data_IF_769999344839
#
_entry.id   IF_769999344839
#
_cell.length_a   1.000
_cell.length_b   1.000
_cell.length_c   1.000
_cell.angle_alpha   90.00
_cell.angle_beta   90.00
_cell.angle_gamma   90.00
#
_symmetry.space_group_name_H-M   'P 1'
#
loop_
_entity.id
_entity.type
_entity.pdbx_description
1 polymer ?
#
# COMPACT_ATOMS: atom_id res chain seq x y z
N UNK A 1 -11.85 18.76 -2.88
CA UNK A 1 -10.48 19.57 -1.91
C UNK A 1 -9.81 19.01 -1.37
N UNK A 2 -10.01 17.67 -0.64
CA UNK A 2 -9.60 17.04 1.16
C UNK A 2 -8.70 16.43 0.37
N UNK A 3 -8.79 15.54 -1.15
CA UNK A 3 -7.98 14.23 -1.40
C UNK A 3 -6.76 14.85 -2.43
N UNK A 4 -6.94 15.41 -2.78
CA UNK A 4 -5.79 17.02 -3.55
C UNK A 4 -4.59 17.31 -2.92
N UNK A 5 -5.20 17.79 -1.53
CA UNK A 5 -4.46 18.13 -0.67
C UNK A 5 -3.81 17.17 0.00
N UNK A 6 -3.97 15.81 0.78
CA UNK A 6 -3.83 15.26 0.91
C UNK A 6 -2.76 13.75 0.57
N UNK A 7 -3.11 14.20 -1.12
CA UNK A 7 -2.02 13.48 -2.39
C UNK A 7 -1.06 13.87 -2.31
N UNK A 8 -1.05 15.54 -2.16
CA UNK A 8 0.18 16.53 -2.21
C UNK A 8 0.79 16.15 -1.16
N UNK A 9 0.52 16.02 0.06
CA UNK A 9 1.11 15.98 1.34
C UNK A 9 1.85 14.76 1.63
N UNK A 10 1.27 13.24 0.88
CA UNK A 10 2.03 12.29 0.39
C UNK A 10 3.31 12.29 -0.30
N UNK A 11 3.11 12.99 -1.78
CA UNK A 11 3.87 13.37 -2.46
C UNK A 11 4.90 14.26 -2.02
N UNK A 12 5.20 15.06 -1.11
CA UNK A 12 5.94 16.12 -0.66
C UNK A 12 6.55 14.85 0.96
N UNK A 13 6.11 14.05 1.17
CA UNK A 13 6.35 13.15 2.09
C UNK A 13 7.47 12.20 1.25
N UNK A 14 7.32 11.92 0.02
CA UNK A 14 8.01 11.43 -0.73
C UNK A 14 9.24 11.84 -1.09
N UNK A 15 9.24 13.18 -1.85
CA UNK A 15 10.06 13.93 -2.31
C UNK A 15 11.10 14.71 -1.19
N UNK A 16 10.76 14.96 0.56
CA UNK A 16 11.43 14.72 1.69
C UNK A 16 12.58 13.73 1.98
N UNK A 17 11.83 12.71 1.46
CA UNK A 17 12.39 11.57 1.60
C UNK A 17 13.82 11.22 0.29
N UNK A 18 13.47 11.24 -0.81
CA UNK A 18 13.77 11.22 -1.90
C UNK A 18 15.66 12.40 -1.52
N UNK A 19 15.21 13.79 -1.00
CA UNK A 19 15.89 14.32 -0.51
C UNK A 19 17.15 14.26 0.64
N UNK A 20 16.70 13.16 1.50
CA UNK A 20 17.14 12.90 2.87
C UNK A 20 18.04 11.70 2.50
N UNK A 21 18.18 11.24 1.01
CA UNK A 21 19.10 9.50 0.60
C UNK A 21 20.43 10.00 -0.20
N UNK A 22 21.72 9.66 0.29
CA UNK A 22 22.63 10.36 -0.51
C UNK A 22 22.87 9.93 -2.26
N UNK A 23 23.69 10.46 -2.22
CA UNK A 23 24.02 10.13 -3.88
C UNK A 23 23.65 9.47 -4.66
N UNK A 24 24.42 7.75 -3.76
CA UNK A 24 24.80 6.49 -4.47
C UNK A 24 23.24 6.07 -4.35
N UNK A 25 22.24 6.05 -3.31
CA UNK A 25 21.20 5.77 -3.09
C UNK A 25 20.34 6.29 -3.87
N UNK A 26 20.49 7.60 -4.36
CA UNK A 26 19.11 8.24 -5.31
C UNK A 26 19.34 7.61 -6.55
N UNK A 27 21.14 7.40 -6.71
CA UNK A 27 21.26 6.64 -8.34
C UNK A 27 20.30 4.89 -8.48
N UNK A 28 21.15 4.67 -7.57
CA UNK A 28 20.18 3.30 -7.63
C UNK A 28 18.51 3.18 -7.43
N UNK A 29 17.77 4.73 -6.51
CA UNK A 29 16.13 4.51 -7.04
C UNK A 29 16.26 4.82 -8.30
N UNK A 30 16.96 5.41 -8.76
CA UNK A 30 16.43 6.16 -10.20
C UNK A 30 16.47 4.70 -11.47
N UNK A 31 17.52 3.91 -10.96
CA UNK A 31 17.80 2.35 -11.62
C UNK A 31 16.24 1.57 -11.37
N UNK A 32 16.11 1.75 -9.54
CA UNK A 32 14.87 0.69 -9.27
C UNK A 32 13.29 1.37 -10.15
N UNK A 33 13.31 2.92 -10.46
CA UNK A 33 12.49 3.03 -11.07
C UNK A 33 12.27 2.96 -12.61
N UNK A 34 13.68 3.14 -12.87
CA UNK A 34 13.78 2.80 -14.50
C UNK A 34 13.00 1.27 -15.12
N UNK A 35 13.64 0.18 -13.98
CA UNK A 35 12.57 -0.90 -13.94
C UNK A 35 11.39 -1.37 -13.63
N UNK A 36 11.14 -0.24 -12.52
CA UNK A 36 9.68 -0.61 -12.45
C UNK A 36 8.79 -0.75 -13.61
N UNK A 37 8.77 1.18 -14.73
CA UNK A 37 8.39 1.20 -15.93
C UNK A 37 8.62 0.41 -16.57
N UNK A 38 9.65 -0.56 -16.72
CA UNK A 38 9.79 -2.01 -18.03
C UNK A 38 9.22 -3.36 -17.45
N UNK A 39 9.18 -3.06 -15.63
CA UNK A 39 8.28 -4.41 -15.36
C UNK A 39 6.61 -4.10 -15.30
N UNK A 40 6.66 -2.68 -15.82
CA UNK A 40 5.16 -2.36 -15.95
C UNK A 40 4.08 -2.88 -17.46
N UNK A 41 5.31 -2.79 -18.46
CA UNK A 41 4.77 -3.54 -19.42
C UNK A 41 5.29 -4.37 -20.08
N UNK A 42 5.63 -5.26 -18.90
CA UNK A 42 6.43 -6.94 -19.20
C UNK A 42 5.27 -7.50 -17.99
N UNK A 43 4.49 -6.97 -17.28
CA UNK A 43 3.41 -7.41 -16.52
C UNK A 43 1.96 -7.80 -17.92
N UNK A 44 1.50 -6.48 -18.50
CA UNK A 44 1.03 -6.54 -19.64
C UNK A 44 0.75 -7.17 -20.85
N UNK A 45 2.01 -7.11 -21.43
CA UNK A 45 1.91 -7.96 -22.22
C UNK A 45 1.97 -9.28 -22.58
N UNK A 46 1.60 -10.57 -21.38
CA UNK A 46 1.56 -11.80 -22.20
C UNK A 46 -0.22 -11.22 -22.41
N UNK A 47 -1.13 -10.78 -21.91
CA UNK A 47 -2.67 -10.65 -22.17
C UNK A 47 -2.48 -10.30 -23.59
N UNK A 48 -1.81 -9.39 -24.08
CA UNK A 48 -1.85 -9.08 -25.81
C UNK A 48 -1.39 -9.85 -26.44
N UNK A 49 -0.62 -10.87 -25.57
CA UNK A 49 0.34 -12.07 -26.84
C UNK A 49 -0.76 -13.10 -27.40
N UNK A 50 -1.29 -13.69 -26.03
CA UNK A 50 -2.21 -14.50 -26.14
C UNK A 50 -3.61 -14.03 -26.62
N UNK A 51 -3.84 -12.71 -27.17
CA UNK A 51 -4.92 -12.45 -27.65
C UNK A 51 -4.80 -12.27 -29.40
N UNK A 52 -3.49 -11.75 -29.10
CA UNK A 52 -3.01 -12.23 -31.26
C UNK A 52 -2.82 -13.71 -31.42
N UNK A 53 -2.43 -14.67 -30.21
CA UNK A 53 -2.49 -15.97 -30.36
C UNK A 53 -3.64 -16.16 -31.02
N UNK A 54 -5.00 -16.48 -29.78
CA UNK A 54 -5.86 -16.51 -30.28
C UNK A 54 -6.91 -16.17 -31.58
N UNK A 55 -5.87 -15.18 -32.31
CA UNK A 55 -6.65 -13.62 -33.18
C UNK A 55 -6.55 -15.01 -34.42
N UNK A 56 -4.60 -15.43 -34.43
CA UNK A 56 -4.55 -16.32 -35.51
C UNK A 56 -4.56 -17.78 -35.08
N UNK A 57 -5.37 -18.41 -34.34
CA UNK A 57 -5.72 -19.69 -34.32
C UNK A 57 -7.32 -19.67 -34.97
N UNK A 58 -7.76 -18.45 -34.66
CA UNK A 58 -9.26 -18.48 -35.15
C UNK A 58 -9.47 -18.00 -37.19
N UNK A 59 -8.32 -17.78 -37.50
CA UNK A 59 -8.15 -17.31 -38.72
C UNK A 59 -7.49 -18.62 -39.97
N UNK A 60 -7.48 -20.10 -39.30
CA UNK A 60 -6.88 -21.33 -39.37
C UNK A 60 -7.48 -21.97 -39.66
N UNK A 61 -8.09 -22.82 -41.05
CA UNK A 61 -8.72 -23.90 -41.19
C UNK A 61 -8.20 -25.23 -40.42
N UNK A 62 -7.14 -25.41 -40.39
CA UNK A 62 -6.67 -26.64 -39.62
C UNK A 62 -5.83 -26.09 -38.12
N UNK A 63 -6.41 -25.93 -36.77
CA UNK A 63 -5.29 -25.54 -35.92
C UNK A 63 -4.52 -26.57 -35.36
N UNK A 64 -2.83 -26.94 -36.04
CA UNK A 64 -2.56 -27.29 -34.93
C UNK A 64 -1.12 -26.65 -34.22
N UNK A 65 -1.00 -27.84 -33.24
CA UNK A 65 -0.03 -27.32 -31.55
C UNK A 65 1.23 -26.84 -31.91
N UNK A 66 1.54 -27.21 -33.53
CA UNK A 66 3.14 -26.35 -33.25
C UNK A 66 3.31 -24.81 -33.89
N UNK A 67 2.03 -24.63 -34.14
CA UNK A 67 1.91 -22.67 -34.36
C UNK A 67 1.43 -22.08 -33.17
N UNK A 68 0.91 -22.76 -31.39
CA UNK A 68 0.96 -22.20 -30.39
C UNK A 68 2.22 -22.44 -30.02
N UNK A 69 3.76 -23.10 -30.31
CA UNK A 69 5.13 -23.44 -29.83
C UNK A 69 5.46 -21.82 -29.86
N UNK A 70 5.48 -21.22 -30.95
CA UNK A 70 6.22 -19.98 -30.75
C UNK A 70 5.64 -19.16 -29.56
N UNK A 71 4.66 -18.87 -29.28
CA UNK A 71 3.50 -18.05 -28.89
C UNK A 71 4.25 -18.38 -26.84
N UNK A 72 3.80 -19.72 -27.03
CA UNK A 72 4.02 -19.99 -25.30
C UNK A 72 5.33 -19.74 -25.20
N UNK A 73 6.49 -20.41 -26.12
CA UNK A 73 7.93 -19.73 -26.05
C UNK A 73 7.95 -18.34 -25.45
N UNK A 74 7.66 -17.66 -26.08
CA UNK A 74 7.64 -16.11 -26.27
C UNK A 74 6.91 -15.64 -24.41
N UNK A 75 5.63 -15.94 -24.34
CA UNK A 75 4.72 -15.53 -23.14
C UNK A 75 5.93 -16.25 -22.01
N UNK A 76 6.03 -17.68 -21.61
CA UNK A 76 7.86 -17.68 -21.11
C UNK A 76 8.62 -17.15 -20.48
N UNK A 77 9.52 -16.29 -22.23
CA UNK A 77 10.44 -15.84 -21.59
C UNK A 77 10.01 -14.29 -21.07
N UNK A 78 8.94 -13.61 -21.32
CA UNK A 78 8.56 -12.65 -20.78
C UNK A 78 7.95 -12.75 -19.20
N UNK A 79 7.51 -13.51 -18.91
CA UNK A 79 7.62 -13.82 -17.68
C UNK A 79 8.67 -13.77 -16.82
N UNK A 80 9.67 -14.64 -17.25
CA UNK A 80 10.51 -15.06 -16.26
C UNK A 80 11.38 -14.08 -16.60
N UNK A 81 11.54 -13.47 -17.47
CA UNK A 81 12.25 -12.01 -17.71
C UNK A 81 11.34 -10.63 -16.42
N UNK A 82 10.25 -10.60 -16.54
CA UNK A 82 9.58 -10.19 -15.38
C UNK A 82 9.92 -9.91 -14.43
N UNK A 83 9.94 -11.55 -13.86
CA UNK A 83 10.15 -11.99 -12.68
C UNK A 83 11.89 -11.81 -12.30
N UNK A 84 12.71 -11.72 -13.04
CA UNK A 84 13.75 -11.54 -12.54
C UNK A 84 14.73 -9.77 -12.76
N UNK A 85 13.88 -9.37 -13.23
CA UNK A 85 13.90 -7.76 -12.73
C UNK A 85 12.59 -7.14 -11.48
N UNK A 86 11.69 -7.95 -11.26
CA UNK A 86 10.86 -8.27 -9.97
C UNK A 86 12.06 -8.04 -9.27
N UNK A 87 12.19 -9.20 -8.98
CA UNK A 87 13.66 -9.49 -7.75
C UNK A 87 14.98 -8.84 -8.11
N UNK A 88 15.07 -8.39 -9.01
CA UNK A 88 16.32 -7.13 -8.83
C UNK A 88 16.02 -5.97 -8.48
N UNK A 89 14.87 -5.72 -8.69
CA UNK A 89 14.26 -4.30 -7.91
C UNK A 89 14.15 -4.66 -6.70
N UNK A 90 13.35 -5.57 -6.29
CA UNK A 90 13.00 -5.64 -4.55
C UNK A 90 14.55 -5.88 -3.76
N UNK A 91 15.59 -6.54 -4.52
CA UNK A 91 17.09 -6.04 -4.04
C UNK A 91 16.91 -4.59 -3.62
N UNK A 92 17.13 -4.03 -4.99
CA UNK A 92 17.83 -2.55 -4.75
C UNK A 92 16.92 -1.71 -3.86
N UNK A 93 15.71 -1.79 -4.16
CA UNK A 93 14.47 -1.18 -2.81
C UNK A 93 15.00 -1.35 -1.40
N UNK A 94 15.42 -2.48 -1.09
CA UNK A 94 15.68 -3.48 0.25
C UNK A 94 16.84 -2.83 0.58
N UNK A 95 18.26 -3.01 -0.33
CA UNK A 95 20.18 -2.70 -0.07
C UNK A 95 19.78 -0.92 -0.06
N UNK A 96 19.11 -0.05 -0.65
CA UNK A 96 18.93 1.46 0.11
C UNK A 96 18.10 1.29 1.27
N UNK A 97 16.87 0.62 1.19
CA UNK A 97 15.99 1.52 2.91
C UNK A 97 17.07 0.53 3.53
N UNK A 98 17.58 -0.59 4.07
CA UNK A 98 18.89 -0.85 4.81
C UNK A 98 19.56 -0.03 5.19
N UNK A 99 20.64 0.91 4.26
CA UNK A 99 21.85 1.32 3.75
C UNK A 99 21.43 2.79 4.57
N UNK A 100 19.78 2.95 3.92
CA UNK A 100 19.67 4.46 4.64
C UNK A 100 19.58 4.07 5.96
N UNK A 101 18.65 3.01 6.48
CA UNK A 101 18.49 2.69 8.28
C UNK A 101 19.89 3.31 8.91
N UNK A 102 21.02 2.27 8.46
CA UNK A 102 22.23 2.74 8.97
C UNK A 102 22.58 3.82 9.05
N UNK A 103 22.51 4.95 7.73
CA UNK A 103 23.41 5.83 7.75
C UNK A 103 22.77 6.78 8.69
N UNK A 104 21.52 6.73 8.80
CA UNK A 104 20.33 7.95 9.67
C UNK A 104 20.16 7.48 11.09
N UNK A 105 21.10 6.40 11.28
CA UNK A 105 21.16 5.86 12.85
C UNK A 105 22.62 6.41 12.73
N UNK A 106 23.23 6.38 12.93
CA UNK A 106 24.71 6.31 12.85
C UNK A 106 24.67 8.10 12.76
N UNK A 107 24.08 8.86 11.74
CA UNK A 107 24.37 10.16 11.86
C UNK A 107 23.52 10.69 13.06
N UNK A 108 22.27 10.36 13.14
CA UNK A 108 21.93 10.71 14.39
C UNK A 108 22.60 10.43 15.88
N UNK A 109 23.19 9.69 15.87
CA UNK A 109 23.71 8.93 17.16
C UNK A 109 24.87 9.60 16.91
N UNK A 110 25.84 10.07 16.10
CA UNK A 110 27.29 11.37 15.87
C UNK A 110 26.66 12.77 16.18
N UNK A 111 25.67 12.97 15.99
CA UNK A 111 24.90 14.62 16.26
C UNK A 111 24.37 14.59 17.75
N UNK A 112 23.72 13.59 18.23
CA UNK A 112 23.32 13.33 19.67
C UNK A 112 24.82 13.68 20.80
N UNK A 113 25.17 12.96 20.36
CA UNK A 113 27.26 13.02 21.18
C UNK A 113 27.53 14.23 21.11
N UNK A 114 27.19 14.70 20.17
CA UNK A 114 27.45 16.42 19.79
C UNK A 114 26.53 17.59 20.27
N UNK A 115 25.80 17.36 20.95
CA UNK A 115 24.42 18.47 21.08
C UNK A 115 24.66 18.23 23.01
N UNK A 116 24.53 19.95 22.42
CA UNK A 116 25.07 20.53 24.34
C UNK A 116 23.94 19.55 25.15
N UNK A 117 24.43 19.39 26.14
CA UNK A 117 23.20 18.93 27.00
C UNK A 117 22.35 19.63 28.31
N UNK A 118 22.96 20.93 28.17
CA UNK A 118 22.32 21.95 28.41
C UNK A 118 20.76 22.54 28.37
N UNK A 119 20.97 22.71 26.92
CA UNK A 119 19.77 23.49 26.55
C UNK A 119 19.01 22.53 25.95
N UNK A 120 19.30 21.80 25.13
CA UNK A 120 18.56 20.53 24.95
C UNK A 120 18.42 19.29 25.40
N UNK A 121 19.65 18.53 25.80
CA UNK A 121 18.77 17.33 26.87
C UNK A 121 18.11 17.44 28.37
N UNK A 122 18.03 18.44 28.57
CA UNK A 122 17.61 18.48 30.16
C UNK A 122 16.48 19.26 30.12
N UNK A 123 15.51 19.55 28.27
CA UNK A 123 14.24 19.75 27.83
C UNK A 123 13.63 18.64 27.85
N UNK A 124 14.37 17.34 27.30
CA UNK A 124 13.54 16.12 26.85
C UNK A 124 13.97 15.14 27.91
N UNK A 125 12.83 14.41 28.32
CA UNK A 125 13.10 12.63 28.87
C UNK A 125 14.38 11.74 27.60
N UNK A 126 15.09 11.71 28.29
CA UNK A 126 15.83 10.76 27.22
C UNK A 126 15.19 9.52 26.56
N UNK A 127 14.66 8.95 27.10
CA UNK A 127 13.73 7.83 26.54
C UNK A 127 12.77 8.66 25.83
N UNK A 128 12.02 9.80 25.51
CA UNK A 128 10.96 10.44 25.00
C UNK A 128 11.91 10.88 23.58
N UNK A 129 12.48 11.30 23.85
CA UNK A 129 14.18 11.66 22.64
C UNK A 129 14.10 10.21 21.78
N UNK A 130 14.86 9.26 22.57
CA UNK A 130 14.84 8.05 21.44
C UNK A 130 13.67 7.53 20.95
N UNK A 131 12.51 7.41 21.51
CA UNK A 131 11.52 6.50 21.19
C UNK A 131 10.98 8.24 19.57
N UNK A 132 11.16 9.36 19.96
CA UNK A 132 10.64 10.37 19.44
C UNK A 132 11.77 9.83 17.62
N UNK A 133 13.23 9.96 17.71
CA UNK A 133 14.21 9.84 16.75
C UNK A 133 13.87 8.41 15.96
N UNK A 134 14.28 7.56 16.70
CA UNK A 134 14.00 6.17 16.21
C UNK A 134 12.50 5.83 15.22
N UNK A 135 11.43 6.15 15.89
CA UNK A 135 9.78 6.25 15.21
C UNK A 135 10.21 6.74 14.08
N UNK A 136 11.30 7.86 13.34
CA UNK A 136 10.60 8.95 12.94
C UNK A 136 11.79 8.25 11.73
N UNK A 137 12.64 7.55 11.79
CA UNK A 137 13.69 6.83 11.38
C UNK A 137 13.08 5.71 10.56
N UNK A 138 12.29 5.02 11.46
CA UNK A 138 11.23 3.81 10.87
C UNK A 138 10.27 4.12 10.34
N UNK A 139 9.71 5.27 10.45
CA UNK A 139 8.58 5.91 9.41
C UNK A 139 9.21 6.38 8.14
N UNK A 140 10.48 6.57 7.79
CA UNK A 140 11.09 7.00 7.01
C UNK A 140 11.44 5.89 5.81
N UNK A 141 12.17 4.60 6.58
CA UNK A 141 11.99 3.48 6.36
C UNK A 141 11.08 2.71 5.56
N UNK A 142 9.86 2.52 6.43
CA UNK A 142 8.69 2.21 6.12
C UNK A 142 7.69 3.22 4.92
N UNK A 143 7.92 4.23 5.00
CA UNK A 143 7.41 5.09 3.60
C UNK A 143 8.11 4.74 2.44
N UNK A 144 9.22 4.62 2.25
CA UNK A 144 10.63 4.27 1.34
C UNK A 144 10.14 2.78 0.47
N UNK A 145 9.72 2.19 1.49
CA UNK A 145 9.38 0.29 1.38
C UNK A 145 7.97 0.04 0.51
N UNK A 146 7.03 1.15 1.27
CA UNK A 146 5.47 1.12 1.23
C UNK A 146 5.57 1.65 -0.49
N UNK A 147 6.57 2.70 -0.51
CA UNK A 147 5.99 3.43 -1.92
C UNK A 147 6.84 2.47 -3.07
N UNK A 148 7.82 2.07 -2.72
CA UNK A 148 8.71 1.16 -4.06
C UNK A 148 8.70 0.07 -4.48
N UNK A 149 8.48 -0.21 -3.28
CA UNK A 149 7.90 -2.00 -2.73
C UNK A 149 6.30 -2.20 -3.61
N UNK A 150 5.61 -1.47 -3.50
CA UNK A 150 4.08 -2.00 -3.45
C UNK A 150 3.38 -0.87 -4.51
N UNK A 151 3.43 0.86 -4.00
CA UNK A 151 3.03 1.23 -4.80
C UNK A 151 3.28 1.67 -6.40
N UNK A 152 4.79 2.18 -6.39
CA UNK A 152 5.08 3.07 -7.59
C UNK A 152 5.00 1.51 -8.45
N UNK A 153 5.22 0.59 -8.23
CA UNK A 153 5.57 -0.80 -8.91
C UNK A 153 4.07 -0.93 -9.85
N UNK A 154 2.91 -0.72 -9.28
CA UNK A 154 1.76 -1.09 -9.08
C UNK A 154 1.32 0.59 -10.34
N UNK A 155 1.38 1.50 -9.56
CA UNK A 155 1.54 2.56 -10.58
C UNK A 155 1.56 2.65 -11.93
N UNK A 156 3.16 2.25 -11.92
CA UNK A 156 3.66 2.38 -13.52
C UNK A 156 3.09 0.64 -14.59
N UNK A 157 2.85 -0.62 -13.45
CA UNK A 157 1.90 -1.32 -14.48
C UNK A 157 0.27 -0.97 -14.94
N UNK A 158 -0.21 -0.24 -14.15
CA UNK A 158 -1.73 0.66 -13.98
C UNK A 158 -1.01 1.55 -15.65
N UNK A 159 -0.43 2.65 -15.51
CA UNK A 159 -0.24 3.36 -16.53
C UNK A 159 0.63 2.61 -18.14
N UNK A 160 0.99 1.72 -18.04
CA UNK A 160 1.21 0.36 -19.30
C UNK A 160 -0.04 -0.14 -19.47
N UNK A 161 -0.50 -0.56 -18.78
CA UNK A 161 -1.89 -1.20 -19.27
C UNK A 161 -3.18 -0.53 -19.90
N UNK A 162 -2.52 0.85 -19.13
CA UNK A 162 -3.96 2.02 -19.97
C UNK A 162 -3.11 2.70 -21.45
N UNK A 163 -1.83 2.40 -21.34
CA UNK A 163 -1.35 3.00 -22.62
C UNK A 163 -1.55 1.53 -23.50
N UNK A 164 -1.30 0.38 -23.50
CA UNK A 164 -1.32 -0.36 -24.13
C UNK A 164 -3.22 -0.93 -24.41
N UNK A 165 -3.90 -1.02 -23.39
CA UNK A 165 -5.32 -0.50 -23.87
C UNK A 165 -5.52 0.10 -24.98
N UNK A 166 -5.61 1.13 -24.91
CA UNK A 166 -5.48 2.56 -25.74
C UNK A 166 -5.13 2.78 -27.02
N UNK A 167 -3.77 1.96 -26.81
CA UNK A 167 -2.98 1.52 -27.91
C UNK A 167 -3.79 0.56 -28.99
N UNK A 168 -4.15 -1.00 -28.56
CA UNK A 168 -5.00 -1.69 -29.18
C UNK A 168 -6.21 -1.40 -29.65
N UNK A 169 -6.95 -0.44 -29.07
CA UNK A 169 -8.29 -0.60 -29.34
C UNK A 169 -8.85 0.58 -28.57
N UNK A 170 -9.05 1.91 -28.98
CA UNK A 170 -9.14 2.98 -28.11
C UNK A 170 -10.51 2.84 -27.73
N UNK A 171 -11.83 2.99 -28.03
CA UNK A 171 -13.06 2.89 -28.29
C UNK A 171 -13.18 1.58 -27.06
N UNK A 172 -12.70 0.38 -26.94
CA UNK A 172 -13.03 -0.55 -26.25
C UNK A 172 -12.52 0.76 -24.40
N UNK A 173 -11.03 0.69 -24.97
CA UNK A 173 -10.32 1.41 -23.56
C UNK A 173 -11.32 3.03 -23.19
N UNK A 174 -11.25 3.49 -23.68
CA UNK A 174 -12.65 4.34 -23.28
C UNK A 174 -13.72 4.60 -22.86
N UNK A 175 -14.35 2.92 -22.69
CA UNK A 175 -15.58 2.44 -21.69
C UNK A 175 -14.53 1.84 -20.27
N UNK A 176 -13.51 1.24 -20.50
CA UNK A 176 -12.66 0.83 -19.59
C UNK A 176 -12.79 1.99 -18.40
N UNK A 177 -11.77 2.47 -18.89
CA UNK A 177 -11.39 3.61 -17.82
C UNK A 177 -12.19 4.34 -17.46
N UNK A 178 -13.70 4.49 -17.18
CA UNK A 178 -14.54 4.36 -16.51
C UNK A 178 -14.74 4.29 -15.23
N UNK A 179 -14.20 2.56 -15.56
CA UNK A 179 -13.99 1.64 -13.63
C UNK A 179 -12.92 2.98 -12.75
N UNK A 180 -12.33 3.71 -13.23
CA UNK A 180 -11.02 4.36 -12.64
C UNK A 180 -12.00 5.45 -11.81
N UNK A 181 -12.68 6.55 -12.26
CA UNK A 181 -13.08 7.27 -11.57
C UNK A 181 -14.47 7.19 -10.88
N UNK A 182 -15.00 5.93 -11.37
CA UNK A 182 -16.18 5.44 -10.73
C UNK A 182 -16.02 4.83 -9.02
N UNK A 183 -14.58 3.68 -9.17
CA UNK A 183 -14.05 3.19 -8.40
C UNK A 183 -13.49 4.25 -6.90
N UNK A 184 -12.28 5.42 -7.43
CA UNK A 184 -12.09 6.16 -6.82
C UNK A 184 -12.82 6.84 -5.88
N UNK A 185 -14.08 7.19 -6.61
CA UNK A 185 -15.32 8.03 -6.32
C UNK A 185 -15.79 7.50 -4.33
N UNK A 186 -16.33 5.90 -4.57
CA UNK A 186 -16.14 4.64 -3.35
C UNK A 186 -14.99 4.58 -2.10
N UNK A 187 -13.90 4.89 -2.98
CA UNK A 187 -12.68 4.91 -2.22
C UNK A 187 -12.56 6.34 -1.51
N UNK A 188 -12.97 7.01 -1.89
CA UNK A 188 -13.06 8.96 -1.29
C UNK A 188 -13.97 8.90 -0.45
N UNK A 189 -15.50 8.00 -1.12
CA UNK A 189 -16.58 8.53 -0.12
C UNK A 189 -16.26 7.46 1.28
N UNK A 190 -15.26 5.97 0.90
CA UNK A 190 -15.04 5.86 2.30
C UNK A 190 -14.27 6.01 3.25
N UNK A 191 -12.88 6.85 2.68
CA UNK A 191 -11.96 7.25 3.43
C UNK A 191 -12.16 8.72 4.20
N UNK A 192 -13.39 9.31 3.55
CA UNK A 192 -13.86 10.49 4.53
C UNK A 192 -15.12 10.15 5.57
N UNK A 193 -15.74 8.74 5.54
CA UNK A 193 -16.59 8.51 5.94
C UNK A 193 -16.44 7.55 7.48
N UNK A 194 -14.83 6.91 7.08
CA UNK A 194 -14.10 6.36 8.04
C UNK A 194 -13.15 7.36 8.79
N UNK A 195 -12.61 8.96 8.33
CA UNK A 195 -11.68 9.14 9.03
C UNK A 195 -11.48 9.03 10.48
N UNK A 196 -10.40 9.00 11.26
CA UNK A 196 -10.20 8.67 12.80
C UNK A 196 -10.50 7.69 13.53
N UNK A 197 -11.81 6.81 12.20
CA UNK A 197 -12.01 5.97 13.43
C UNK A 197 -10.94 4.55 13.91
N UNK A 198 -9.88 4.29 13.64
CA UNK A 198 -8.82 3.57 13.75
C UNK A 198 -7.87 4.28 14.75
N UNK A 199 -8.19 5.80 14.94
CA UNK A 199 -7.53 6.20 16.01
C UNK A 199 -8.15 6.08 17.20
N UNK A 200 -9.46 6.18 17.49
CA UNK A 200 -10.59 5.75 18.27
C UNK A 200 -10.75 4.41 18.82
N UNK A 201 -10.25 3.76 17.90
CA UNK A 201 -10.34 2.46 18.63
C UNK A 201 -8.62 1.95 19.49
N UNK A 202 -7.74 2.88 18.54
CA UNK A 202 -6.53 2.85 18.94
C UNK A 202 -6.62 3.32 20.65
N UNK A 203 -6.93 4.39 20.59
CA UNK A 203 -7.42 5.06 22.09
C UNK A 203 -8.12 4.26 23.21
N UNK A 204 -8.69 3.52 22.91
CA UNK A 204 -9.73 2.39 23.16
C UNK A 204 -9.21 1.47 23.35
N UNK A 205 -8.00 0.99 22.95
CA UNK A 205 -7.31 -0.24 23.67
C UNK A 205 -6.39 0.37 24.73
N UNK A 206 -6.38 1.52 24.20
CA UNK A 206 -4.86 2.23 25.24
C UNK A 206 -5.56 2.81 26.56
N UNK A 207 -6.74 3.02 27.00
CA UNK A 207 -7.41 3.23 27.86
C UNK A 207 -7.82 1.73 28.52
N UNK A 208 -7.82 0.65 28.13
CA UNK A 208 -7.95 -0.84 28.33
C UNK A 208 -6.75 -0.93 29.16
N UNK A 209 -5.71 -0.75 28.31
CA UNK A 209 -4.42 -1.13 29.02
C UNK A 209 -4.03 -0.19 30.22
N UNK A 210 -4.58 0.89 30.11
CA UNK A 210 -4.28 1.74 31.36
C UNK A 210 -5.37 1.28 32.26
N UNK A 211 -6.70 0.69 32.52
CA UNK A 211 -7.00 0.51 33.54
C UNK A 211 -6.56 -0.86 34.26
N UNK A 212 -5.95 -1.31 33.00
CA UNK A 212 -4.93 -2.77 33.56
C UNK A 212 -4.06 -2.78 34.28
N UNK A 213 -3.16 -2.00 33.84
CA UNK A 213 -1.80 -1.35 34.51
C UNK A 213 -2.23 -0.62 36.03
N UNK A 214 -3.29 0.23 36.36
CA UNK A 214 -4.09 0.39 37.69
C UNK A 214 -4.64 -0.77 38.63
N UNK A 215 -5.22 -1.62 37.45
CA UNK A 215 -5.82 -2.65 38.99
C UNK A 215 -4.65 -3.56 39.03
N UNK A 216 -3.43 -3.98 38.56
CA UNK A 216 -2.30 -4.41 38.83
C UNK A 216 -1.37 -4.12 39.95
N UNK A 217 -1.01 -2.39 39.47
CA UNK A 217 -1.17 -1.64 40.79
C UNK A 217 -1.59 -1.68 41.83
N UNK A 218 -2.87 -1.53 41.73
CA UNK A 218 -3.82 -1.51 43.62
C UNK A 218 -4.65 -2.93 43.72
N UNK A 219 -3.91 -4.31 43.37
CA UNK A 219 -4.59 -5.73 43.36
C UNK A 219 -5.02 -5.81 44.68
N UNK A 220 -3.79 -5.24 45.81
CA UNK A 220 -4.14 -5.75 47.08
C UNK A 220 -5.40 -4.99 47.57
N UNK A 221 -5.57 -3.32 47.40
CA UNK A 221 -6.76 -2.60 47.69
C UNK A 221 -7.54 -3.35 47.11
N UNK A 222 -8.59 -3.83 46.08
CA UNK A 222 -9.36 -4.33 45.44
C UNK A 222 -9.50 -5.93 46.31
N UNK A 223 -9.01 -6.37 46.45
CA UNK A 223 -8.90 -7.77 47.10
C UNK A 223 -9.56 -7.60 48.29
N UNK A 224 -8.82 -6.64 49.20
CA UNK A 224 -9.13 -6.59 50.53
C UNK A 224 -10.57 -5.75 50.45
N UNK A 225 -10.53 -4.88 49.54
CA UNK A 225 -11.84 -4.68 49.63
C UNK A 225 -13.18 -5.16 49.04
N UNK A 226 -12.89 -6.25 48.42
CA UNK A 226 -13.98 -7.40 48.02
C UNK A 226 -14.64 -6.64 46.53
N UNK A 227 -13.93 -5.73 45.63
CA UNK A 227 -14.10 -5.16 44.67
C UNK A 227 -13.63 -5.37 43.34
N UNK A 228 -13.56 -6.68 43.03
CA UNK A 228 -12.94 -7.67 42.03
C UNK A 228 -14.21 -7.21 40.66
N UNK A 229 -15.13 -7.97 41.08
CA UNK A 229 -16.61 -7.92 40.50
C UNK A 229 -16.67 -6.56 39.45
N UNK A 230 -16.68 -5.69 40.89
CA UNK A 230 -16.88 -4.08 40.28
C UNK A 230 -15.93 -3.76 39.07
N UNK A 231 -14.79 -4.03 39.51
CA UNK A 231 -13.23 -3.13 38.66
C UNK A 231 -13.54 -4.43 37.06
N UNK A 232 -13.76 -5.68 36.74
CA UNK A 232 -14.23 -6.23 35.90
C UNK A 232 -15.13 -5.76 35.04
N UNK A 233 -16.64 -5.48 35.55
CA UNK A 233 -17.81 -4.98 35.33
C UNK A 233 -17.25 -3.43 34.63
N UNK A 234 -16.46 -2.59 35.25
CA UNK A 234 -15.67 -1.32 34.28
C UNK A 234 -14.32 -1.62 32.93
N UNK A 235 -13.93 -2.54 33.01
CA UNK A 235 -13.63 -2.88 32.04
C UNK A 235 -14.11 -3.75 30.50
N UNK A 236 -15.20 -4.65 31.28
CA UNK A 236 -16.33 -5.47 30.27
C UNK A 236 -17.01 -3.94 29.35
N UNK A 237 -17.25 -2.86 30.45
CA UNK A 237 -17.89 -1.76 29.66
C UNK A 237 -16.88 -1.20 28.49
N UNK A 238 -16.25 -1.11 28.83
CA UNK A 238 -15.29 -0.18 27.79
C UNK A 238 -14.77 -1.35 26.53
N UNK A 239 -14.67 -2.58 27.09
CA UNK A 239 -14.42 -3.55 26.17
C UNK A 239 -15.78 -3.75 25.19
N UNK A 240 -16.86 -3.57 25.51
CA UNK A 240 -18.16 -3.54 24.82
C UNK A 240 -18.61 -2.53 24.10
N UNK A 241 -18.19 -1.35 24.72
CA UNK A 241 -18.02 -0.03 23.96
C UNK A 241 -17.08 -0.01 22.65
N UNK A 242 -15.66 -0.47 22.63
CA UNK A 242 -14.78 -0.73 22.02
C UNK A 242 -15.31 -1.74 20.67
N UNK A 243 -16.36 -2.90 20.94
CA UNK A 243 -16.90 -3.73 20.05
C UNK A 243 -17.63 -3.18 19.08
N UNK A 244 -18.76 -2.57 20.29
CA UNK A 244 -19.58 -1.49 18.78
C UNK A 244 -19.01 -0.86 17.88
N UNK A 245 -18.35 -0.29 18.49
CA UNK A 245 -17.38 0.32 17.26
C UNK A 245 -16.74 -0.03 16.19
N UNK A 246 -16.14 -1.37 16.63
CA UNK A 246 -15.47 -2.05 15.86
C UNK A 246 -16.21 -2.59 14.86
N UNK A 247 -17.20 -3.53 15.58
CA UNK A 247 -18.23 -4.66 14.54
C UNK A 247 -18.92 -3.41 13.19
N UNK A 248 -19.24 -1.98 13.56
CA UNK A 248 -19.98 -1.03 12.95
C UNK A 248 -19.04 -0.66 12.02
N UNK A 249 -17.95 -0.22 12.53
CA UNK A 249 -16.63 -0.29 11.32
C UNK A 249 -15.93 -1.14 10.46
N UNK A 250 -15.95 -2.83 10.94
CA UNK A 250 -16.09 -3.75 10.08
C UNK A 250 -17.45 -3.79 9.18
N UNK A 251 -18.35 -3.72 9.59
CA UNK A 251 -20.15 -3.19 8.25
C UNK A 251 -19.97 -2.74 7.56
N UNK A 252 -19.54 -1.39 7.82
CA UNK A 252 -19.43 -0.24 6.97
C UNK A 252 -17.98 -0.67 5.89
N UNK A 253 -17.07 -1.36 6.30
CA UNK A 253 -15.93 -1.59 5.37
C UNK A 253 -16.31 -2.74 4.44
N UNK A 254 -16.82 -3.61 4.75
CA UNK A 254 -17.79 -4.41 4.36
C UNK A 254 -18.91 -4.33 3.13
N UNK A 255 -19.42 -3.27 3.28
CA UNK A 255 -19.96 -2.61 2.37
C UNK A 255 -19.52 -1.95 1.27
N UNK A 256 -18.43 -0.77 1.47
CA UNK A 256 -17.41 -0.12 0.68
C UNK A 256 -17.02 -1.51 -0.31
N UNK A 257 -16.56 -2.33 0.22
CA UNK A 257 -15.92 -3.53 -0.48
C UNK A 257 -16.48 -4.07 -1.31
N UNK A 258 -17.51 -4.71 -0.91
CA UNK A 258 -18.76 -5.10 -1.97
C UNK A 258 -19.02 -4.01 -2.86
N UNK A 259 -19.24 -2.65 -2.75
CA UNK A 259 -19.93 -1.59 -3.77
C UNK A 259 -18.25 -1.66 -5.08
N UNK A 260 -17.30 -1.46 -4.46
CA UNK A 260 -15.88 -1.82 -4.79
C UNK A 260 -16.09 -3.00 -5.85
N UNK A 261 -16.39 -3.97 -5.42
CA UNK A 261 -16.52 -5.48 -6.21
C UNK A 261 -17.08 -5.35 -7.39
N UNK A 262 -18.90 -4.68 -6.66
CA UNK A 262 -19.97 -4.56 -7.54
C UNK A 262 -19.70 -3.56 -9.04
N UNK A 263 -19.02 -2.41 -8.98
CA UNK A 263 -18.18 -1.84 -9.38
C UNK A 263 -17.22 -2.28 -10.37
N UNK A 264 -16.19 -3.24 -10.27
CA UNK A 264 -15.75 -4.43 -11.28
C UNK A 264 -16.32 -4.99 -11.99
N UNK A 265 -17.19 -5.38 -11.19
CA UNK A 265 -18.10 -6.53 -11.70
C UNK A 265 -18.99 -5.90 -13.50
N UNK A 266 -19.50 -4.49 -12.59
CA UNK A 266 -20.32 -4.06 -13.62
C UNK A 266 -19.93 -3.40 -15.07
N UNK A 267 -18.50 -2.55 -14.56
CA UNK A 267 -18.22 -2.34 -16.07
C UNK A 267 -17.24 -4.10 -16.83
N UNK A 268 -17.08 -4.85 -15.87
CA UNK A 268 -16.49 -6.16 -16.71
C UNK A 268 -17.50 -6.28 -17.57
N UNK A 269 -18.90 -6.70 -16.80
CA UNK A 269 -19.78 -7.21 -17.96
C UNK A 269 -20.00 -6.01 -19.18
N UNK A 270 -20.14 -5.53 -19.07
CA UNK A 270 -19.93 -4.17 -19.85
C UNK A 270 -19.06 -4.25 -21.05
N UNK A 271 -17.72 -4.35 -20.51
CA UNK A 271 -16.88 -4.40 -21.48
C UNK A 271 -16.66 -5.87 -22.29
N UNK A 272 -16.84 -6.48 -21.22
CA UNK A 272 -17.11 -8.04 -22.42
C UNK A 272 -18.43 -8.11 -23.41
N UNK A 273 -19.87 -7.15 -22.93
CA UNK A 273 -20.60 -7.26 -24.23
C UNK A 273 -20.11 -6.16 -25.05
N UNK A 274 -19.79 -5.27 -24.75
CA UNK A 274 -18.92 -3.79 -25.68
C UNK A 274 -18.17 -5.31 -26.94
N UNK A 275 -16.98 -5.14 -26.57
CA UNK A 275 -16.34 -6.40 -27.11
C UNK A 275 -16.89 -7.30 -27.90
N UNK A 276 -17.84 -8.13 -27.63
CA UNK A 276 -18.70 -9.04 -28.51
C UNK A 276 -19.59 -8.26 -29.36
N UNK A 277 -20.50 -6.50 -28.81
CA UNK A 277 -20.83 -6.14 -30.11
C UNK A 277 -20.00 -5.89 -31.11
N UNK A 278 -18.59 -5.78 -30.96
CA UNK A 278 -17.60 -5.11 -32.12
C UNK A 278 -17.09 -6.76 -32.74
N UNK A 279 -17.08 -7.41 -32.18
CA UNK A 279 -16.86 -8.77 -32.97
C UNK A 279 -17.63 -9.79 -33.87
N UNK A 280 -18.71 -9.16 -33.34
CA UNK A 280 -20.06 -9.57 -34.36
C UNK A 280 -20.65 -8.01 -35.75
#
# INVERSE_FOLDING_TARGET
>A
MAFFTELRDIFRGFGRVSKRLHKKEKISLFFATLIMIITGFLTNLPAVILGKFVDKMIGLSKPTFGIAIPFLILILVIILSKEAFTILRKYMVENIATQTEKKQTVKVIAHLLKTDIGDFINKYQIGALHGKIFRSIQGLIRLLKLGFLDFFPSFFAAIAALIIAFYQKPALASFMILVIPAGLFIVLRQISSQKGIRVSLLRGKEKIDGKVVEMMGGLETIRVSNTADIEVKKVENIAENLRKIEIKHHICMAFYDAAKYLNEAFFYVLVVSISTYFAV
#
